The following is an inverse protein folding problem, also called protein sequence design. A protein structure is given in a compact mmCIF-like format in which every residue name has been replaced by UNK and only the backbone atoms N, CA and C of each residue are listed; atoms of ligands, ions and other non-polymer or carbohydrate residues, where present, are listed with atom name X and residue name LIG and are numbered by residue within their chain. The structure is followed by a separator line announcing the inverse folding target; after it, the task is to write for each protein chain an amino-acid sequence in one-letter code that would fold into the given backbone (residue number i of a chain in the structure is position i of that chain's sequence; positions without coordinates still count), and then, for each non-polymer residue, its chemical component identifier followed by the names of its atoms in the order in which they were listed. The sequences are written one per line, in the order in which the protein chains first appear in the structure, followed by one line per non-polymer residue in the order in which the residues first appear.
data_IF_284792537764
#
_entry.id   IF_284792537764
#
_cell.length_a   1.000
_cell.length_b   1.000
_cell.length_c   1.000
_cell.angle_alpha   90.00
_cell.angle_beta   90.00
_cell.angle_gamma   90.00
#
_symmetry.space_group_name_H-M   'P 1'
#
loop_
_entity.id
_entity.type
_entity.pdbx_description
1 polymer ?
#
# COMPACT_ATOMS: atom_id res chain seq x y z
N UNK A 1 -1.35 9.71 15.42
CA UNK A 1 -0.08 10.04 16.78
C UNK A 1 1.76 10.36 15.74
N UNK A 2 1.67 9.26 14.91
CA UNK A 2 2.55 9.69 14.00
C UNK A 2 3.22 11.04 13.16
N UNK A 3 2.03 11.70 12.33
CA UNK A 3 2.13 13.27 12.16
C UNK A 3 2.64 14.12 13.43
N UNK A 4 1.63 14.26 14.42
CA UNK A 4 2.17 14.75 15.99
C UNK A 4 3.35 14.64 16.07
N UNK A 5 3.83 13.78 16.36
CA UNK A 5 5.32 13.58 16.27
C UNK A 5 6.42 13.95 15.35
N UNK A 6 5.87 13.86 14.06
CA UNK A 6 6.48 14.87 12.77
C UNK A 6 6.35 16.16 13.26
N UNK A 7 4.97 16.82 13.37
CA UNK A 7 4.85 17.91 13.53
C UNK A 7 6.10 18.97 14.57
N UNK A 8 5.88 18.55 16.23
CA UNK A 8 6.36 18.78 17.31
C UNK A 8 7.89 18.48 17.39
N UNK A 9 7.99 17.43 17.02
CA UNK A 9 9.73 17.21 16.96
C UNK A 9 10.39 17.35 15.76
N UNK A 10 10.05 17.16 14.56
CA UNK A 10 10.76 17.67 13.34
C UNK A 10 10.26 18.88 12.84
N UNK A 11 9.22 19.72 13.32
CA UNK A 11 9.24 20.80 12.61
C UNK A 11 8.27 20.74 11.01
N UNK A 12 8.16 19.22 11.01
CA UNK A 12 8.16 18.97 9.68
C UNK A 12 6.72 19.54 9.30
N UNK A 13 6.54 20.77 8.34
CA UNK A 13 5.57 21.15 7.71
C UNK A 13 4.18 20.04 6.45
N UNK A 14 3.27 20.27 6.26
CA UNK A 14 2.88 18.80 5.21
C UNK A 14 2.52 19.95 4.17
N UNK A 15 3.40 19.83 3.10
CA UNK A 15 3.14 21.17 2.14
C UNK A 15 2.00 20.76 1.57
N UNK A 16 1.52 19.55 1.62
CA UNK A 16 0.03 19.02 0.84
C UNK A 16 -1.19 19.02 1.54
N UNK A 17 -2.20 17.96 1.18
CA UNK A 17 -3.54 17.84 1.48
C UNK A 17 -3.82 16.72 2.79
N UNK A 18 -3.75 16.94 3.86
CA UNK A 18 -3.98 15.84 5.08
C UNK A 18 -4.89 14.93 4.22
N UNK A 19 -5.95 15.65 4.09
CA UNK A 19 -6.92 14.91 3.51
C UNK A 19 -7.26 13.63 2.62
N UNK A 20 -6.10 14.02 1.59
CA UNK A 20 -5.15 13.52 0.29
C UNK A 20 -4.39 12.10 0.86
N UNK A 21 -3.92 12.82 1.57
CA UNK A 21 -2.63 11.70 2.67
C UNK A 21 -3.79 10.35 3.27
N UNK A 22 -4.84 11.12 4.16
CA UNK A 22 -5.60 9.43 4.78
C UNK A 22 -6.08 8.99 4.10
N UNK A 23 -7.05 9.99 2.88
CA UNK A 23 -7.68 8.73 2.05
C UNK A 23 -6.98 8.07 0.87
N UNK A 24 -5.66 8.03 0.84
CA UNK A 24 -4.45 7.70 -0.11
C UNK A 24 -4.51 6.43 1.09
N UNK A 25 -4.45 7.02 2.12
CA UNK A 25 -3.99 6.00 3.04
C UNK A 25 -5.38 4.32 3.46
N UNK A 26 -6.17 5.13 3.73
CA UNK A 26 -7.72 3.82 3.54
C UNK A 26 -7.25 3.17 2.59
N UNK A 27 -7.68 3.88 1.13
CA UNK A 27 -7.36 2.95 -0.02
C UNK A 27 -6.16 2.00 0.27
N UNK A 28 -4.85 2.33 0.50
CA UNK A 28 -4.21 1.37 0.76
C UNK A 28 -3.87 0.43 1.77
N UNK A 29 -4.30 0.85 3.12
CA UNK A 29 -4.90 -0.49 4.34
C UNK A 29 -5.80 -1.49 3.60
N UNK A 30 -6.85 -1.08 3.11
CA UNK A 30 -7.94 -1.68 2.51
C UNK A 30 -7.55 -2.45 1.64
N UNK A 31 -6.92 -2.17 0.23
CA UNK A 31 -5.85 -3.39 -0.69
C UNK A 31 -4.90 -4.40 0.60
N UNK A 32 -3.92 -4.05 1.49
CA UNK A 32 -3.17 -4.52 2.38
C UNK A 32 -4.08 -5.96 2.79
N UNK A 33 -5.31 -5.27 4.21
CA UNK A 33 -6.44 -5.86 4.35
C UNK A 33 -6.94 -6.88 3.62
N UNK A 34 -7.45 -6.93 2.29
CA UNK A 34 -7.75 -7.46 1.62
C UNK A 34 -6.47 -9.12 0.84
N UNK A 35 -5.70 -8.50 0.92
CA UNK A 35 -4.44 -9.08 0.95
C UNK A 35 -4.14 -10.16 2.05
N UNK A 36 -4.26 -9.99 3.21
CA UNK A 36 -4.05 -10.17 4.13
C UNK A 36 -5.56 -11.47 4.80
N UNK A 37 -6.51 -11.28 3.80
CA UNK A 37 -8.05 -12.17 4.15
C UNK A 37 -7.67 -13.17 2.89
N UNK A 38 -7.05 -12.57 1.70
CA UNK A 38 -7.29 -13.56 0.75
C UNK A 38 -5.99 -14.63 1.22
N UNK A 39 -4.82 -14.16 1.50
CA UNK A 39 -4.12 -15.30 1.82
C UNK A 39 -4.80 -16.07 3.09
N UNK A 40 -5.23 -15.57 4.13
CA UNK A 40 -6.03 -16.69 5.03
C UNK A 40 -7.03 -17.49 4.77
N UNK A 41 -7.59 -16.93 3.26
CA UNK A 41 -8.54 -18.13 2.48
C UNK A 41 -7.62 -19.50 2.29
N UNK A 42 -6.48 -19.12 1.59
CA UNK A 42 -5.38 -20.23 1.23
C UNK A 42 -5.24 -21.15 2.05
N UNK A 43 -4.59 -20.60 3.11
CA UNK A 43 -3.55 -20.95 4.54
C UNK A 43 -4.81 -22.39 4.80
N UNK A 44 -3.92 -23.82 5.15
CA UNK A 44 -5.20 -24.15 6.12
C UNK A 44 -4.48 -24.32 7.43
N UNK A 45 -3.91 -23.26 8.11
CA UNK A 45 -3.79 -23.21 9.10
C UNK A 45 -3.65 -21.84 9.45
N UNK A 46 -3.86 -21.27 10.86
CA UNK A 46 -3.70 -19.83 11.02
C UNK A 46 -2.04 -19.44 11.47
N UNK A 47 -1.56 -20.54 11.96
CA UNK A 47 0.36 -20.09 11.53
C UNK A 47 0.85 -20.38 10.22
N UNK A 48 0.50 -21.36 9.31
CA UNK A 48 0.73 -20.80 7.60
C UNK A 48 0.36 -19.49 7.38
N UNK A 49 -1.05 -19.37 7.52
CA UNK A 49 -1.36 -17.38 7.31
C UNK A 49 -0.59 -16.39 7.37
N UNK A 50 -0.28 -16.67 8.71
CA UNK A 50 1.16 -15.83 9.38
C UNK A 50 2.36 -16.10 8.73
N UNK A 51 3.02 -17.17 8.48
CA UNK A 51 4.10 -17.46 7.81
C UNK A 51 4.17 -16.77 6.32
N UNK A 52 2.87 -16.60 5.64
CA UNK A 52 2.92 -16.41 4.23
C UNK A 52 2.71 -14.90 4.55
N UNK A 53 1.62 -14.29 5.29
CA UNK A 53 1.82 -13.05 5.22
C UNK A 53 2.96 -12.13 5.89
N UNK A 54 3.71 -12.44 6.81
CA UNK A 54 5.12 -11.86 6.79
C UNK A 54 5.91 -12.05 5.82
N UNK A 55 5.50 -12.81 4.87
CA UNK A 55 6.92 -13.19 3.54
C UNK A 55 6.61 -11.86 2.59
N UNK A 56 5.26 -11.83 2.26
CA UNK A 56 4.46 -10.58 1.50
C UNK A 56 5.32 -9.49 2.19
N UNK A 57 4.60 -9.26 3.46
CA UNK A 57 4.92 -8.13 3.94
C UNK A 57 6.24 -8.04 4.01
N UNK A 58 7.25 -8.35 3.93
CA UNK A 58 8.84 -8.10 3.67
C UNK A 58 9.33 -8.13 2.29
N UNK A 59 8.37 -8.97 1.25
CA UNK A 59 8.82 -8.66 -0.23
C UNK A 59 8.29 -7.19 -0.55
N UNK A 60 6.90 -7.20 -0.34
CA UNK A 60 6.21 -5.72 -1.08
C UNK A 60 7.09 -4.42 -0.20
N UNK A 61 7.28 -4.63 0.87
CA UNK A 61 8.26 -3.23 1.44
C UNK A 61 9.93 -3.30 0.40
N UNK A 62 10.45 -4.17 0.52
CA UNK A 62 11.29 -4.28 -0.24
C UNK A 62 11.56 -3.36 -1.62
N UNK A 63 10.27 -3.71 -2.45
CA UNK A 63 9.85 -3.27 -3.90
C UNK A 63 9.26 -2.51 -3.82
N UNK A 64 8.57 -1.55 -2.81
CA UNK A 64 7.54 -0.61 -2.86
C UNK A 64 8.50 0.91 -3.23
N UNK A 65 9.77 1.07 -2.82
CA UNK A 65 10.64 2.39 -2.94
C UNK A 65 10.94 2.62 -1.77
N UNK A 66 10.37 2.28 -0.85
CA UNK A 66 10.43 2.51 1.03
C UNK A 66 11.69 2.45 1.22
N UNK A 67 12.37 1.58 1.25
CA UNK A 67 13.69 1.01 1.62
C UNK A 67 14.92 1.73 0.86
N UNK A 68 14.41 1.14 -0.63
CA UNK A 68 15.71 1.65 -1.14
C UNK A 68 14.96 1.71 -2.82
N UNK A 69 15.27 3.30 -3.74
CA UNK A 69 15.09 3.88 -4.39
C UNK A 69 14.73 2.81 -5.85
N UNK A 70 13.29 2.93 -6.39
CA UNK A 70 12.79 1.97 -7.52
C UNK A 70 13.43 2.17 -8.45
N UNK A 71 14.24 3.11 -9.03
CA UNK A 71 15.48 3.96 -9.95
C UNK A 71 16.38 2.82 -9.73
N UNK A 72 17.22 2.42 -8.67
CA UNK A 72 18.07 1.63 -8.65
C UNK A 72 18.01 0.32 -8.60
N UNK A 73 16.87 -0.33 -8.86
CA UNK A 73 16.36 -1.40 -8.74
C UNK A 73 16.72 -2.32 -10.69
N UNK A 74 17.36 -3.23 -10.86
CA UNK A 74 17.37 -3.83 -12.31
C UNK A 74 16.12 -4.29 -12.68
N UNK A 75 15.96 -3.63 -13.76
CA UNK A 75 14.64 -3.37 -14.81
C UNK A 75 13.60 -4.15 -15.01
N UNK A 76 13.96 -5.74 -14.58
CA UNK A 76 13.38 -6.54 -14.41
C UNK A 76 12.17 -6.35 -13.52
N UNK A 77 13.31 -6.18 -12.18
CA UNK A 77 12.50 -6.07 -10.51
C UNK A 77 11.96 -4.75 -10.62
N UNK A 78 11.73 -3.69 -11.46
CA UNK A 78 11.33 -2.46 -11.59
C UNK A 78 9.80 -2.82 -12.36
N UNK A 79 10.18 -3.52 -13.00
CA UNK A 79 8.46 -4.14 -13.56
C UNK A 79 7.54 -4.79 -12.83
N UNK A 80 8.02 -5.21 -11.27
CA UNK A 80 7.31 -6.35 -10.49
C UNK A 80 6.40 -5.47 -9.62
N UNK A 81 7.59 -3.80 -9.54
CA UNK A 81 6.98 -3.07 -8.36
C UNK A 81 5.48 -2.50 -8.78
N UNK A 82 5.58 -2.63 -10.08
CA UNK A 82 3.72 -1.94 -10.18
C UNK A 82 2.62 -3.15 -9.49
N UNK A 83 2.84 -4.65 -9.39
CA UNK A 83 2.20 -4.96 -8.88
C UNK A 83 1.92 -4.76 -7.23
N UNK A 84 2.86 -3.75 -6.56
CA UNK A 84 2.64 -3.38 -5.37
C UNK A 84 1.73 -2.15 -5.00
N UNK A 85 0.90 -2.29 -4.21
CA UNK A 85 -0.38 -1.41 -3.86
C UNK A 85 1.10 -0.69 -2.76
N UNK A 86 1.71 -0.81 -2.34
CA UNK A 86 2.39 0.43 -1.12
C UNK A 86 3.47 1.11 -2.12
N UNK A 87 3.63 0.56 -3.10
CA UNK A 87 4.53 1.57 -4.24
C UNK A 87 3.94 3.09 -4.47
N UNK A 88 2.21 2.81 -4.90
CA UNK A 88 1.71 3.84 -5.18
C UNK A 88 1.15 5.24 -4.08
N UNK A 89 1.52 4.27 -2.44
CA UNK A 89 1.14 4.92 -1.63
C UNK A 89 2.53 6.10 -1.08
N UNK A 90 3.81 5.16 -1.43
CA UNK A 90 4.97 5.59 -0.98
C UNK A 90 5.01 6.95 -1.90
N UNK A 91 4.57 6.90 -3.01
CA UNK A 91 4.56 7.83 -4.41
C UNK A 91 3.78 9.32 -3.81
N UNK A 92 2.46 9.11 -3.66
CA UNK A 92 1.75 9.94 -2.61
C UNK A 92 1.82 10.49 -1.80
N UNK A 93 2.36 9.86 -0.37
CA UNK A 93 3.14 10.30 0.63
C UNK A 93 4.40 10.92 0.44
N UNK A 94 5.32 10.66 -0.27
CA UNK A 94 6.49 11.54 -0.75
C UNK A 94 6.29 13.05 -1.18
N UNK A 95 5.16 12.93 -2.60
CA UNK A 95 4.66 13.82 -2.90
C UNK A 95 4.00 15.33 -2.01
N UNK A 96 2.92 14.48 -1.34
CA UNK A 96 2.53 15.76 -0.49
C UNK A 96 3.50 16.33 0.86
N UNK A 97 4.11 15.33 1.09
CA UNK A 97 5.17 15.73 2.37
C UNK A 97 6.30 16.43 1.88
N UNK A 98 6.56 16.19 0.94
CA UNK A 98 7.79 17.20 0.82
C UNK A 98 7.75 17.85 -0.80
N UNK A 99 7.03 17.94 -1.61
CA UNK A 99 6.21 18.67 -2.97
C UNK A 99 5.18 19.62 -2.47
N UNK A 100 4.14 18.96 -1.62
CA UNK A 100 3.32 19.76 -2.07
C UNK A 100 2.38 19.75 -2.73
N UNK A 101 2.64 18.80 -3.66
CA UNK A 101 1.68 18.28 -4.92
C UNK A 101 0.07 18.71 -5.19
N UNK A 102 0.37 19.16 -6.63
CA UNK A 102 -1.50 19.29 -6.91
C UNK A 102 -2.21 17.97 -6.60
N UNK A 103 -3.14 17.09 -6.03
CA UNK A 103 -4.09 15.83 -6.15
C UNK A 103 -4.53 15.68 -8.06
N UNK A 104 -3.95 16.70 -8.88
CA UNK A 104 -4.54 16.03 -10.53
C UNK A 104 -2.82 15.16 -10.78
N UNK A 105 -1.86 15.83 -9.82
CA UNK A 105 -0.52 14.58 -10.24
C UNK A 105 -0.91 13.36 -9.81
N UNK A 106 -1.28 13.07 -8.89
CA UNK A 106 -1.50 11.86 -7.70
C UNK A 106 -2.45 11.19 -8.24
N UNK A 107 -3.27 11.71 -9.45
CA UNK A 107 -4.55 10.99 -9.98
C UNK A 107 -4.60 9.95 -10.44
N UNK A 108 -3.33 9.49 -10.85
CA UNK A 108 -2.80 8.24 -11.58
C UNK A 108 -2.44 6.82 -10.64
N UNK A 109 -2.17 7.38 -9.14
CA UNK A 109 -1.40 6.80 -8.03
C UNK A 109 -2.83 6.27 -7.21
N UNK A 110 -3.56 7.42 -7.17
CA UNK A 110 -5.24 7.38 -6.44
C UNK A 110 -5.68 6.00 -6.93
N UNK A 111 -5.20 6.30 -8.67
CA UNK A 111 -6.73 5.55 -9.63
C UNK A 111 -6.23 3.82 -9.11
N UNK A 112 -5.16 3.86 -9.36
CA UNK A 112 -4.00 2.52 -8.84
C UNK A 112 -4.22 1.99 -7.54
N UNK A 113 -4.78 2.88 -6.48
CA UNK A 113 -5.00 2.31 -5.59
C UNK A 113 -6.30 1.87 -5.11
N UNK A 114 -7.52 2.51 -5.57
CA UNK A 114 -8.61 2.20 -6.35
C UNK A 114 -8.72 0.94 -6.88
N UNK A 115 -8.12 0.88 -8.15
CA UNK A 115 -8.22 -0.98 -8.98
C UNK A 115 -7.49 -1.65 -7.75
N UNK A 116 -6.41 -1.78 -6.64
CA UNK A 116 -6.26 -2.92 -6.01
C UNK A 116 -6.94 -3.26 -5.33
N UNK A 117 -7.53 -1.67 -4.44
CA UNK A 117 -8.51 -2.21 -2.71
C UNK A 117 -9.76 -2.96 -3.93
N UNK A 118 -10.24 -2.56 -5.13
CA UNK A 118 -11.63 -2.98 -5.67
C UNK A 118 -11.20 -4.51 -5.90
N UNK A 119 -9.84 -4.77 -6.44
CA UNK A 119 -9.61 -6.36 -6.99
C UNK A 119 -9.10 -6.83 -6.01
N UNK A 120 -8.46 -6.53 -4.74
CA UNK A 120 -8.02 -7.59 -3.85
C UNK A 120 -9.34 -7.85 -3.00
N UNK A 121 -10.00 -6.91 -2.56
CA UNK A 121 -10.97 -7.22 -1.54
C UNK A 121 -11.99 -7.80 -2.42
N UNK A 122 -12.74 -7.70 -3.59
CA UNK A 122 -13.50 -8.37 -4.58
C UNK A 122 -13.38 -9.98 -4.56
N UNK A 123 -11.32 -9.97 -4.98
CA UNK A 123 -11.55 -11.84 -4.64
C UNK A 123 -11.25 -12.15 -3.54
N UNK A 124 -10.91 -11.46 -2.63
CA UNK A 124 -11.00 -12.01 -0.96
C UNK A 124 -12.60 -12.69 -0.66
N UNK A 125 -13.53 -11.62 -1.05
CA UNK A 125 -14.90 -11.11 -0.68
C UNK A 125 -15.49 -12.69 -1.28
N UNK A 126 -15.12 -13.06 -2.46
CA UNK A 126 -15.58 -14.07 -3.48
C UNK A 126 -15.14 -15.18 -2.95
N UNK A 127 -13.66 -15.32 -2.65
CA UNK A 127 -13.37 -16.53 -2.37
C UNK A 127 -13.25 -17.50 -0.81
N UNK A 128 -13.43 -16.17 0.56
CA UNK A 128 -14.40 -16.18 1.65
C UNK A 128 -15.58 -16.88 1.69
N UNK A 129 -16.77 -16.52 0.43
CA UNK A 129 -17.92 -16.81 0.30
C UNK A 129 -17.83 -18.24 0.02
N UNK A 130 -16.87 -18.97 -0.95
CA UNK A 130 -16.52 -20.27 -1.17
C UNK A 130 -16.10 -20.73 -0.44
N UNK A 131 -15.59 -21.09 0.93
CA UNK A 131 -15.13 -21.69 1.89
C UNK A 131 -16.43 -22.29 3.28
N UNK A 132 -17.71 -20.86 2.85
CA UNK A 132 -18.44 -20.82 3.70
C UNK A 132 -19.61 -21.90 3.52
N UNK A 133 -20.21 -22.37 2.30
CA UNK A 133 -20.73 -22.81 1.46
C UNK A 133 -20.30 -24.49 1.75
#
# INVERSE_FOLDING_TARGET
MMLLVAFVVFRLTVAGSLLLMFGSAVLYLLSALGLGIFISTLAQTQQQALFISWFFMIFLIFMSGFLFPIENMPAGVQKLTYFDPLRYFEIILREIFLKGSSPRFLAGEIASLVGFATVILGLSSLKFQKRLR
#
